data_IF_561802472558
#
_entry.id   IF_561802472558
#
_cell.length_a   1.000
_cell.length_b   1.000
_cell.length_c   1.000
_cell.angle_alpha   90.00
_cell.angle_beta   90.00
_cell.angle_gamma   90.00
#
_symmetry.space_group_name_H-M   'P 1'
#
loop_
_entity.id
_entity.type
_entity.pdbx_description
1 polymer ?
#
# COMPACT_ATOMS: atom_id res chain seq x y z
N UNK A 1 -8.77 17.75 -16.80
CA UNK A 1 -9.32 16.30 -16.48
C UNK A 1 -10.62 17.01 -15.76
N UNK A 2 -11.83 16.44 -17.10
CA UNK A 2 -13.06 16.90 -16.53
C UNK A 2 -13.78 16.96 -15.01
N UNK A 3 -12.84 15.17 -14.82
CA UNK A 3 -13.59 14.58 -13.78
C UNK A 3 -13.28 14.57 -11.98
N UNK A 4 -12.17 15.70 -12.73
CA UNK A 4 -11.38 15.95 -10.85
C UNK A 4 -11.71 17.76 -10.44
N UNK A 5 -13.41 17.82 -10.81
CA UNK A 5 -13.59 19.48 -10.72
C UNK A 5 -14.20 19.43 -8.77
N UNK A 6 -14.76 18.16 -7.97
CA UNK A 6 -15.31 17.90 -6.96
C UNK A 6 -15.17 16.48 -6.63
N UNK A 7 -13.63 16.37 -5.62
CA UNK A 7 -13.21 15.35 -5.16
C UNK A 7 -13.29 15.45 -4.03
N UNK A 8 -13.84 13.78 -3.22
CA UNK A 8 -13.74 13.09 -2.20
C UNK A 8 -12.82 12.58 -1.82
N UNK A 9 -12.16 12.77 -0.91
CA UNK A 9 -10.53 12.06 -0.23
C UNK A 9 -11.66 11.37 1.04
N UNK A 10 -11.63 9.54 0.68
CA UNK A 10 -12.44 8.71 2.12
C UNK A 10 -10.95 7.98 2.49
N UNK A 11 -11.18 8.72 3.91
CA UNK A 11 -9.98 8.55 4.64
C UNK A 11 -9.52 10.09 5.42
N UNK A 12 -8.97 9.69 6.84
CA UNK A 12 -8.30 10.59 7.44
C UNK A 12 -6.92 10.81 8.20
N UNK A 13 -6.17 9.96 7.11
CA UNK A 13 -5.09 9.53 6.99
C UNK A 13 -3.90 10.71 6.64
N UNK A 14 -2.83 10.78 7.12
CA UNK A 14 -1.61 12.02 6.30
C UNK A 14 -1.61 12.04 4.87
N UNK A 15 -2.02 11.02 4.23
CA UNK A 15 -1.49 10.68 2.82
C UNK A 15 -3.12 11.63 2.29
N UNK A 16 -4.17 11.92 2.92
CA UNK A 16 -5.06 12.35 2.36
C UNK A 16 -5.42 14.03 2.55
N UNK A 17 -4.59 14.67 3.93
CA UNK A 17 -3.73 15.99 3.64
C UNK A 17 -3.41 16.55 2.34
N UNK A 18 -1.82 15.67 2.40
CA UNK A 18 -1.15 15.75 1.36
C UNK A 18 -1.91 15.74 -0.25
N UNK A 19 -2.79 14.80 -0.36
CA UNK A 19 -3.65 14.99 -1.70
C UNK A 19 -4.80 15.96 -1.50
N UNK A 20 -5.18 16.50 -0.88
CA UNK A 20 -6.27 17.37 -0.50
C UNK A 20 -4.93 18.91 -1.46
N UNK A 21 -3.89 18.86 -0.23
CA UNK A 21 -3.13 19.99 -0.91
C UNK A 21 -2.54 20.06 -2.58
N UNK A 22 -2.22 18.61 -3.33
CA UNK A 22 -1.62 18.66 -4.21
C UNK A 22 -2.94 18.77 -5.04
N UNK A 23 -4.56 18.76 -4.95
CA UNK A 23 -5.53 19.15 -5.90
C UNK A 23 -5.72 20.41 -5.55
N UNK A 24 -5.71 20.71 -4.79
CA UNK A 24 -5.73 22.19 -4.14
C UNK A 24 -5.04 23.25 -5.09
N UNK A 25 -3.91 22.59 -5.07
CA UNK A 25 -2.62 23.79 -5.41
C UNK A 25 -2.73 23.44 -6.94
N UNK A 26 -2.43 22.59 -7.65
CA UNK A 26 -1.76 22.17 -8.97
C UNK A 26 -3.63 22.24 -9.68
N UNK A 27 -4.76 21.76 -9.74
CA UNK A 27 -5.87 21.57 -10.42
C UNK A 27 -6.74 22.01 -9.82
N UNK A 28 -7.14 22.92 -8.92
CA UNK A 28 -7.92 24.22 -8.27
C UNK A 28 -9.36 23.10 -7.69
N UNK A 29 -9.34 22.37 -7.77
CA UNK A 29 -10.70 21.30 -7.31
C UNK A 29 -11.35 21.53 -5.58
N UNK A 30 -12.72 21.72 -5.68
CA UNK A 30 -13.14 21.52 -4.87
C UNK A 30 -12.75 20.38 -4.28
N UNK A 31 -12.43 20.10 -2.80
CA UNK A 31 -12.15 19.01 -2.31
C UNK A 31 -12.87 18.71 -0.35
N UNK A 32 -13.66 17.67 -0.49
CA UNK A 32 -13.94 17.17 0.39
C UNK A 32 -13.34 15.89 1.28
N UNK A 33 -13.11 15.85 2.62
CA UNK A 33 -12.84 14.91 3.22
C UNK A 33 -13.67 14.46 4.28
N UNK A 34 -13.69 13.17 4.14
CA UNK A 34 -14.72 11.88 5.18
C UNK A 34 -13.85 11.19 5.65
N UNK A 35 -14.01 10.81 6.91
CA UNK A 35 -13.38 9.21 7.85
C UNK A 35 -14.56 8.88 8.57
N UNK A 36 -14.51 7.81 9.22
CA UNK A 36 -15.39 7.06 10.51
C UNK A 36 -15.44 8.17 11.28
N UNK A 37 -16.59 8.25 11.96
CA UNK A 37 -16.48 8.21 13.39
C UNK A 37 -16.21 7.62 14.02
N UNK A 38 -14.91 7.72 14.91
CA UNK A 38 -14.23 6.94 15.77
C UNK A 38 -13.02 7.70 16.60
N UNK A 39 -12.72 7.30 17.79
CA UNK A 39 -11.77 7.20 18.76
C UNK A 39 -10.58 7.98 17.92
N UNK A 40 -10.10 7.08 16.93
CA UNK A 40 -9.13 7.30 15.86
C UNK A 40 -8.80 8.19 15.06
N UNK A 41 -10.25 9.06 14.89
CA UNK A 41 -10.13 10.13 13.90
C UNK A 41 -10.89 11.13 14.65
N UNK A 42 -10.95 11.45 16.07
CA UNK A 42 -11.20 12.60 16.53
C UNK A 42 -10.16 14.03 16.64
N UNK A 43 -8.89 13.67 17.21
CA UNK A 43 -7.96 14.77 17.03
C UNK A 43 -8.02 15.34 15.73
N UNK A 44 -8.13 14.70 14.23
CA UNK A 44 -8.49 14.65 13.03
C UNK A 44 -9.26 15.95 12.93
N UNK A 45 -10.46 15.73 13.26
CA UNK A 45 -11.71 16.24 13.42
C UNK A 45 -11.72 17.55 14.34
N UNK A 46 -11.32 17.51 15.20
CA UNK A 46 -11.27 18.71 16.32
C UNK A 46 -9.81 19.81 15.70
N UNK A 47 -8.34 18.86 14.92
CA UNK A 47 -7.80 20.08 14.71
C UNK A 47 -8.20 20.70 13.30
N UNK A 48 -8.94 20.20 12.47
CA UNK A 48 -9.91 21.07 10.89
C UNK A 48 -10.67 22.00 11.94
N UNK A 49 -11.52 21.75 12.72
CA UNK A 49 -12.49 22.80 13.70
C UNK A 49 -11.88 23.74 13.88
N UNK A 50 -10.72 23.77 14.92
CA UNK A 50 -10.44 24.47 15.52
C UNK A 50 -9.28 25.38 14.43
N UNK A 51 -9.05 25.09 13.41
CA UNK A 51 -8.06 25.25 12.44
C UNK A 51 -9.04 26.46 11.06
N UNK A 52 -10.39 26.19 11.56
CA UNK A 52 -11.28 26.58 10.09
C UNK A 52 -10.73 25.70 8.64
N UNK A 53 -10.78 24.33 8.82
CA UNK A 53 -10.52 23.72 7.74
C UNK A 53 -9.29 23.98 7.37
N UNK A 54 -8.44 25.08 7.54
CA UNK A 54 -6.89 24.88 7.31
C UNK A 54 -6.09 23.80 7.27
N UNK A 55 -5.29 22.77 6.69
CA UNK A 55 -4.50 22.30 6.29
C UNK A 55 -3.25 22.82 6.31
N UNK A 56 -2.04 22.21 6.87
CA UNK A 56 -0.93 22.27 6.27
C UNK A 56 0.37 21.20 6.00
N UNK A 57 0.85 21.20 4.49
CA UNK A 57 1.53 20.13 4.13
C UNK A 57 3.14 21.03 4.57
N UNK A 58 4.49 20.45 5.41
CA UNK A 58 6.04 20.38 5.44
C UNK A 58 6.45 19.28 4.66
N UNK A 59 7.37 19.35 3.68
CA UNK A 59 8.24 18.68 3.06
C UNK A 59 9.97 18.35 3.88
N UNK A 60 10.43 17.22 4.04
CA UNK A 60 11.50 17.38 4.54
C UNK A 60 12.63 17.92 3.51
N UNK A 61 12.92 17.24 2.26
CA UNK A 61 13.64 17.73 1.54
C UNK A 61 13.41 18.89 0.41
N UNK A 62 14.34 19.65 0.66
CA UNK A 62 13.68 20.67 -0.62
C UNK A 62 13.32 20.43 -2.05
N UNK A 63 13.64 19.32 -2.59
CA UNK A 63 13.56 18.69 -4.19
C UNK A 63 11.94 18.67 -3.95
N UNK A 64 11.04 18.40 -3.20
CA UNK A 64 9.60 18.64 -3.22
C UNK A 64 9.24 20.04 -2.67
N UNK A 65 9.76 20.43 -2.46
CA UNK A 65 8.93 22.46 -2.38
C UNK A 65 7.52 22.47 -2.90
N UNK A 66 7.19 21.87 -3.73
CA UNK A 66 6.08 21.94 -5.08
C UNK A 66 4.83 21.10 -4.03
N UNK A 67 5.08 20.49 -3.29
CA UNK A 67 4.31 19.53 -2.56
C UNK A 67 3.75 20.60 -0.99
N UNK A 68 4.75 21.64 -0.76
CA UNK A 68 4.11 22.07 0.39
C UNK A 68 3.67 23.18 0.58
N UNK A 69 2.71 23.43 1.61
CA UNK A 69 1.66 24.97 1.68
C UNK A 69 0.80 24.39 2.49
N UNK A 70 -0.36 25.59 2.61
CA UNK A 70 -1.58 25.25 2.96
C UNK A 70 -2.40 25.29 1.79
N UNK A 71 -3.67 24.86 2.49
CA UNK A 71 -5.28 25.30 1.88
C UNK A 71 -6.41 24.56 2.59
N UNK A 72 -7.63 25.29 2.29
CA UNK A 72 -8.45 24.80 3.12
C UNK A 72 -9.17 23.64 2.31
N UNK A 73 -9.45 22.95 2.99
CA UNK A 73 -10.81 21.88 3.00
C UNK A 73 -12.27 22.43 2.46
N UNK A 74 -12.65 22.16 1.68
CA UNK A 74 -14.32 23.05 1.07
C UNK A 74 -15.22 22.19 1.82
N UNK A 75 -15.31 20.63 2.24
CA UNK A 75 -15.84 19.78 3.06
C UNK A 75 -15.37 19.13 3.73
N UNK A 76 -15.72 18.62 5.39
CA UNK A 76 -15.36 18.03 6.34
C UNK A 76 -16.56 16.85 6.48
N UNK A 77 -16.62 15.68 6.44
CA UNK A 77 -17.83 14.54 6.99
C UNK A 77 -17.40 13.91 7.95
N UNK A 78 -17.83 13.68 9.06
CA UNK A 78 -17.69 12.66 10.07
C UNK A 78 -18.60 11.34 9.85
N UNK A 79 -18.52 10.51 9.55
CA UNK A 79 -18.89 9.45 9.17
C UNK A 79 -19.72 9.31 7.55
N UNK A 80 -19.33 8.07 6.92
CA UNK A 80 -19.61 8.01 5.51
C UNK A 80 -21.03 8.35 5.01
N UNK A 81 -22.30 7.74 5.97
CA UNK A 81 -23.38 8.44 5.53
C UNK A 81 -23.93 9.69 5.86
N UNK A 82 -23.21 10.62 6.24
CA UNK A 82 -23.07 12.31 6.02
C UNK A 82 -22.60 12.70 4.83
N UNK A 83 -22.38 11.81 4.34
CA UNK A 83 -21.94 12.84 2.73
C UNK A 83 -23.32 13.95 2.07
N UNK A 84 -22.80 15.25 2.04
CA UNK A 84 -23.66 15.65 1.39
C UNK A 84 -22.94 16.08 -0.33
N UNK A 85 -23.91 16.67 -1.25
CA UNK A 85 -23.76 17.10 -2.41
C UNK A 85 -23.33 15.87 -3.48
N UNK A 86 -22.99 16.40 -4.74
CA UNK A 86 -22.22 15.23 -5.92
C UNK A 86 -20.82 15.83 -5.82
N UNK A 87 -20.22 14.42 -6.00
CA UNK A 87 -18.70 13.97 -6.30
C UNK A 87 -18.33 13.85 -7.77
N UNK A 88 -17.29 14.15 -8.47
CA UNK A 88 -17.14 13.85 -9.65
C UNK A 88 -16.38 12.45 -9.46
N UNK A 89 -15.13 12.87 -8.32
CA UNK A 89 -14.33 11.34 -7.89
C UNK A 89 -14.10 11.38 -6.97
N UNK A 90 -14.03 10.15 -6.67
CA UNK A 90 -13.51 9.56 -4.84
C UNK A 90 -12.51 8.81 -4.70
N UNK A 91 -11.87 9.13 -4.26
CA UNK A 91 -10.14 8.87 -3.64
C UNK A 91 -10.16 8.14 -2.54
N UNK A 92 -10.09 6.95 -2.89
CA UNK A 92 -9.84 5.86 -1.95
C UNK A 92 -8.54 5.71 -1.09
N UNK A 93 -8.11 6.61 0.01
CA UNK A 93 -7.29 7.22 1.27
C UNK A 93 -6.80 5.68 2.36
N UNK A 94 -7.55 4.86 2.50
CA UNK A 94 -7.98 3.88 3.63
C UNK A 94 -7.21 2.56 3.08
N UNK A 95 -6.97 1.72 3.86
CA UNK A 95 -6.37 0.48 3.30
C UNK A 95 -7.21 -0.44 2.73
N UNK A 96 -6.67 -1.10 2.05
CA UNK A 96 -7.26 -2.15 0.99
C UNK A 96 -8.39 -3.05 1.37
N UNK A 97 -8.33 -3.75 2.74
CA UNK A 97 -9.62 -4.67 3.17
C UNK A 97 -10.81 -3.70 4.00
N UNK A 98 -10.35 -2.44 4.11
CA UNK A 98 -11.65 -1.67 4.02
C UNK A 98 -12.36 -0.93 3.06
N UNK A 99 -11.79 -1.11 1.91
CA UNK A 99 -12.60 -0.11 0.42
C UNK A 99 -13.81 -0.58 0.24
N UNK A 100 -14.02 -2.18 0.67
CA UNK A 100 -16.09 -2.14 0.10
C UNK A 100 -16.96 -2.13 1.55
N UNK A 101 -16.61 -2.08 2.79
CA UNK A 101 -16.62 -1.67 3.85
C UNK A 101 -17.21 0.06 3.66
N UNK A 102 -16.17 0.37 3.57
CA UNK A 102 -16.54 2.24 3.20
C UNK A 102 -17.20 2.40 2.39
N UNK A 103 -17.23 1.84 0.98
CA UNK A 103 -18.42 1.97 -0.14
C UNK A 103 -19.46 1.59 0.36
N UNK A 104 -19.91 0.90 1.17
CA UNK A 104 -20.78 0.48 1.41
C UNK A 104 -21.85 1.29 2.03
N UNK A 105 -21.41 2.31 2.77
CA UNK A 105 -21.93 2.74 4.19
C UNK A 105 -22.25 4.79 3.26
N UNK A 106 -21.34 4.59 1.69
CA UNK A 106 -22.06 5.54 0.99
C UNK A 106 -23.47 5.38 0.20
N UNK A 107 -24.17 6.53 0.14
CA UNK A 107 -25.53 6.17 -0.68
C UNK A 107 -25.50 5.82 -1.80
N UNK A 108 -26.12 4.63 -2.18
CA UNK A 108 -25.84 4.47 -3.73
C UNK A 108 -26.36 5.20 -4.57
N UNK A 109 -27.07 6.02 -4.41
CA UNK A 109 -27.23 6.97 -5.38
C UNK A 109 -26.39 8.41 -5.92
N UNK A 110 -25.84 8.40 -4.53
CA UNK A 110 -24.44 9.34 -4.70
C UNK A 110 -23.07 8.42 -5.39
N UNK A 111 -23.18 7.44 -5.16
CA UNK A 111 -21.75 6.28 -5.74
C UNK A 111 -22.31 6.18 -7.04
N UNK A 112 -23.44 6.01 -7.70
CA UNK A 112 -23.95 5.98 -9.18
C UNK A 112 -23.69 7.27 -10.10
N UNK A 113 -23.63 8.57 -8.98
CA UNK A 113 -22.80 9.63 -10.04
C UNK A 113 -21.43 9.81 -10.21
N UNK A 114 -20.54 9.35 -9.30
CA UNK A 114 -19.12 9.32 -9.32
C UNK A 114 -18.78 8.98 -10.55
N UNK A 115 -17.75 9.48 -11.31
CA UNK A 115 -17.00 9.34 -12.80
C UNK A 115 -15.80 8.82 -12.68
N UNK A 116 -15.40 8.42 -11.69
CA UNK A 116 -13.99 8.30 -11.54
C UNK A 116 -13.61 7.58 -9.59
N UNK A 117 -13.05 6.46 -9.74
CA UNK A 117 -12.63 5.96 -8.52
C UNK A 117 -11.14 6.19 -8.16
N UNK A 118 -10.44 6.37 -7.76
CA UNK A 118 -9.09 5.88 -7.76
C UNK A 118 -8.76 5.64 -6.41
N UNK A 119 -7.88 4.23 -6.77
CA UNK A 119 -6.89 3.67 -5.59
C UNK A 119 -5.49 4.03 -5.56
N UNK A 120 -5.27 4.89 -4.11
CA UNK A 120 -3.85 5.59 -3.74
C UNK A 120 -2.70 4.47 -3.42
N UNK A 121 -3.66 3.44 -2.52
CA UNK A 121 -2.71 2.29 -2.36
C UNK A 121 -3.34 0.80 -2.60
N UNK A 122 -3.96 0.23 -3.64
CA UNK A 122 -4.09 -0.76 -3.49
C UNK A 122 -3.36 -2.04 -3.66
N UNK A 123 -4.12 -3.59 -3.30
CA UNK A 123 -3.20 -4.54 -3.33
C UNK A 123 -3.76 -4.90 -4.32
N UNK A 124 -3.22 -6.29 -5.11
CA UNK A 124 -3.32 -7.06 -6.25
C UNK A 124 -5.20 -7.68 -6.30
N UNK A 125 -5.64 -7.05 -7.01
CA UNK A 125 -7.30 -7.59 -7.89
C UNK A 125 -8.07 -6.50 -6.84
N UNK A 126 -7.64 -5.31 -6.77
CA UNK A 126 -8.53 -4.33 -5.30
C UNK A 126 -9.28 -3.66 -6.65
N UNK A 127 -8.67 -3.35 -7.80
CA UNK A 127 -9.39 -2.85 -9.29
C UNK A 127 -10.66 -3.73 -9.72
N UNK A 128 -10.78 -4.72 -9.53
CA UNK A 128 -11.50 -5.37 -9.99
C UNK A 128 -12.63 -5.84 -8.78
N UNK A 129 -12.34 -5.37 -7.47
CA UNK A 129 -13.23 -5.35 -6.22
C UNK A 129 -14.08 -4.34 -6.69
N UNK A 130 -13.34 -3.18 -6.56
CA UNK A 130 -14.36 -1.64 -7.13
C UNK A 130 -15.11 -1.92 -8.13
N UNK A 131 -14.74 -2.31 -9.01
CA UNK A 131 -14.92 -2.44 -10.48
C UNK A 131 -16.10 -3.59 -10.59
N UNK A 132 -16.00 -4.36 -9.92
CA UNK A 132 -17.41 -5.17 -9.28
C UNK A 132 -18.71 -5.13 -8.24
N UNK A 133 -18.03 -4.21 -7.88
CA UNK A 133 -18.93 -3.52 -6.52
C UNK A 133 -19.34 -2.38 -7.20
N UNK A 134 -19.29 -1.30 -8.10
CA UNK A 134 -19.38 -0.15 -9.08
C UNK A 134 -20.74 -0.77 -10.04
N UNK A 135 -20.03 -1.96 -10.73
CA UNK A 135 -21.25 -2.45 -11.71
C UNK A 135 -22.63 -3.34 -11.44
N UNK A 136 -22.14 -3.44 -9.97
CA UNK A 136 -23.67 -4.15 -9.28
C UNK A 136 -24.66 -2.93 -9.54
N UNK A 137 -23.98 -1.55 -8.84
CA UNK A 137 -24.69 -0.33 -9.04
C UNK A 137 -25.16 0.06 -10.28
N UNK A 138 -24.42 -0.70 -10.87
CA UNK A 138 -24.99 -0.02 -12.37
C UNK A 138 -23.86 1.32 -13.20
N UNK A 139 -22.89 1.71 -12.62
CA UNK A 139 -21.99 2.74 -13.07
C UNK A 139 -21.56 2.43 -13.48
N UNK A 140 -20.70 2.94 -14.82
CA UNK A 140 -19.65 3.01 -15.42
C UNK A 140 -18.69 4.13 -14.93
N UNK A 141 -18.10 4.15 -13.93
CA UNK A 141 -17.16 4.41 -13.12
C UNK A 141 -15.75 4.19 -13.20
N UNK A 142 -15.14 5.09 -14.05
CA UNK A 142 -13.63 4.67 -14.65
C UNK A 142 -12.92 4.45 -12.89
N UNK A 143 -12.18 3.42 -12.98
CA UNK A 143 -11.94 3.10 -11.90
C UNK A 143 -9.77 3.07 -12.43
N UNK A 144 -9.32 4.12 -11.41
CA UNK A 144 -7.79 4.47 -11.86
C UNK A 144 -6.97 3.53 -11.06
N UNK A 145 -5.74 2.79 -10.74
CA UNK A 145 -5.14 1.97 -9.69
C UNK A 145 -3.66 2.95 -9.69
N UNK A 146 -3.40 3.14 -8.65
CA UNK A 146 -1.90 2.88 -8.47
C UNK A 146 -1.52 2.38 -8.27
N UNK A 147 0.15 1.82 -8.74
CA UNK A 147 0.89 1.20 -7.86
C UNK A 147 1.02 1.05 -6.03
N UNK A 148 1.48 2.37 -5.63
CA UNK A 148 1.43 2.59 -4.12
C UNK A 148 1.54 3.87 -4.40
N UNK A 149 0.83 4.57 -3.21
CA UNK A 149 1.47 5.99 -2.93
C UNK A 149 2.40 6.30 -3.14
N UNK A 150 3.05 7.85 -3.59
CA UNK A 150 4.05 8.15 -3.53
C UNK A 150 5.56 8.44 -2.65
N UNK A 151 4.64 8.36 -1.45
CA UNK A 151 5.56 9.17 -0.57
C UNK A 151 5.34 8.62 0.53
N UNK A 152 6.38 9.04 2.13
CA UNK A 152 5.97 8.78 3.34
C UNK A 152 5.35 9.98 4.25
N UNK A 153 4.47 9.73 4.29
CA UNK A 153 3.87 11.00 4.82
C UNK A 153 2.85 10.74 5.79
N UNK A 154 3.82 11.52 7.32
CA UNK A 154 3.38 11.26 8.36
C UNK A 154 2.64 12.60 9.35
N UNK A 155 2.11 12.44 10.43
CA UNK A 155 1.81 12.90 11.23
C UNK A 155 2.95 14.18 11.96
N UNK A 156 2.73 15.28 11.29
CA UNK A 156 4.30 16.41 12.02
C UNK A 156 4.42 16.22 13.51
N UNK A 157 3.40 16.19 14.40
CA UNK A 157 3.89 15.92 15.51
C UNK A 157 3.20 14.37 15.83
N UNK A 158 3.26 13.18 15.31
CA UNK A 158 3.33 12.02 15.40
C UNK A 158 1.63 11.78 15.82
N UNK A 159 0.95 12.65 15.98
CA UNK A 159 -0.24 12.49 16.25
C UNK A 159 -1.64 12.95 15.42
N UNK A 160 -2.46 12.27 15.38
CA UNK A 160 -3.24 13.12 14.08
C UNK A 160 -3.65 14.79 14.45
N UNK A 161 -3.32 15.42 13.18
CA UNK A 161 -3.82 16.72 13.19
C UNK A 161 -3.92 17.06 11.98
N UNK A 162 -3.83 18.81 11.68
CA UNK A 162 -3.98 19.22 10.44
C UNK A 162 -2.73 19.44 9.54
N UNK A 163 -1.76 18.88 10.44
CA UNK A 163 -0.18 19.19 9.53
C UNK A 163 0.35 17.77 9.51
N UNK A 164 0.88 17.34 8.51
CA UNK A 164 1.86 16.18 7.86
C UNK A 164 3.03 16.81 7.23
N UNK A 165 4.24 16.14 7.55
CA UNK A 165 5.55 15.74 6.65
C UNK A 165 5.62 14.93 6.31
N UNK A 166 5.78 15.10 4.85
CA UNK A 166 6.26 14.06 4.23
C UNK A 166 8.21 13.90 3.34
N UNK A 167 8.42 12.94 3.95
CA UNK A 167 9.82 12.91 4.33
C UNK A 167 10.68 12.04 2.74
N UNK A 168 9.96 11.47 2.15
CA UNK A 168 10.66 10.52 1.12
C UNK A 168 9.53 10.86 -0.10
N UNK A 169 9.81 10.63 -0.89
CA UNK A 169 9.28 10.92 -2.43
C UNK A 169 9.73 9.76 -3.09
N UNK A 170 9.40 9.33 -4.07
CA UNK A 170 9.30 7.85 -4.79
C UNK A 170 9.17 8.77 -6.45
N UNK A 171 10.56 8.53 -6.81
CA UNK A 171 10.94 9.26 -8.47
C UNK A 171 10.00 8.40 -8.90
N UNK A 172 9.45 7.44 -9.54
CA UNK A 172 8.57 6.64 -10.22
C UNK A 172 6.81 5.93 -9.47
N UNK A 173 6.41 5.58 -9.94
CA UNK A 173 5.02 5.18 -9.89
C UNK A 173 4.40 4.71 -10.77
N UNK A 174 3.58 3.77 -11.18
CA UNK A 174 2.77 3.23 -12.26
C UNK A 174 1.51 3.48 -11.52
N UNK A 175 0.37 3.34 -12.96
CA UNK A 175 -0.92 3.82 -13.27
C UNK A 175 -1.56 3.15 -13.95
N UNK A 176 -2.92 3.11 -14.04
CA UNK A 176 -3.80 1.79 -14.75
C UNK A 176 -5.23 2.43 -14.79
N UNK A 177 -5.82 2.17 -15.49
CA UNK A 177 -7.43 2.63 -15.74
C UNK A 177 -7.82 1.67 -16.44
N UNK A 178 -9.12 1.50 -16.35
CA UNK A 178 -10.23 0.30 -17.09
C UNK A 178 -10.65 0.93 -18.10
N UNK A 179 -10.47 2.41 -18.09
CA UNK A 179 -11.12 3.14 -19.36
C UNK A 179 -9.32 3.47 -20.31
N UNK A 180 -9.51 3.20 -21.89
CA UNK A 180 -8.08 3.15 -22.78
C UNK A 180 -8.69 3.66 -24.07
N UNK A 181 -8.69 5.06 -24.61
CA UNK A 181 -7.82 6.23 -23.62
C UNK A 181 -8.36 6.73 -22.32
N UNK A 182 -7.78 7.38 -21.46
CA UNK A 182 -7.80 7.99 -20.18
C UNK A 182 -7.50 8.98 -20.34
N UNK A 183 -8.29 10.28 -20.41
CA UNK A 183 -8.00 11.66 -20.48
C UNK A 183 -7.95 11.93 -18.81
N UNK A 184 -8.18 11.37 -17.27
CA UNK A 184 -8.16 11.23 -16.62
C UNK A 184 -6.75 11.06 -15.90
N UNK A 185 -6.24 9.65 -16.72
CA UNK A 185 -4.93 9.44 -16.47
C UNK A 185 -3.87 10.38 -16.80
N UNK A 186 -4.05 10.99 -18.53
CA UNK A 186 -2.77 11.56 -18.85
C UNK A 186 -2.92 12.95 -17.97
N UNK A 187 -4.24 13.52 -17.49
CA UNK A 187 -3.96 14.21 -16.52
C UNK A 187 -3.41 14.43 -15.31
N UNK A 188 -3.77 13.05 -14.32
CA UNK A 188 -2.98 12.90 -13.21
C UNK A 188 -1.37 12.61 -13.87
N UNK A 189 -0.95 11.91 -15.07
CA UNK A 189 0.45 12.24 -15.63
C UNK A 189 1.09 13.26 -15.48
N UNK A 190 0.23 14.45 -15.77
CA UNK A 190 0.80 16.17 -15.84
C UNK A 190 0.85 16.68 -14.33
N UNK A 191 0.36 16.36 -13.43
CA UNK A 191 0.18 16.87 -11.97
C UNK A 191 1.33 15.97 -11.61
N UNK A 192 1.26 14.77 -11.80
CA UNK A 192 2.60 14.48 -11.14
C UNK A 192 3.83 14.79 -11.35
N UNK A 193 3.63 14.86 -12.72
CA UNK A 193 5.34 15.21 -13.29
C UNK A 193 5.26 16.96 -12.98
N UNK A 194 4.59 17.34 -12.47
CA UNK A 194 4.77 19.00 -11.96
C UNK A 194 5.40 18.91 -10.37
N UNK A 195 4.70 17.54 -9.91
CA UNK A 195 5.68 17.36 -8.40
C UNK A 195 6.82 16.18 -8.64
N UNK A 196 7.58 16.50 -9.27
CA UNK A 196 8.91 15.54 -9.85
C UNK A 196 8.73 14.21 -10.09
N UNK A 197 7.81 13.63 -10.13
CA UNK A 197 7.21 11.83 -10.30
C UNK A 197 6.61 11.16 -11.30
N UNK A 198 7.47 10.77 -11.84
CA UNK A 198 7.36 10.10 -13.54
C UNK A 198 5.77 9.01 -13.01
N UNK A 199 4.88 9.13 -13.56
CA UNK A 199 3.66 7.73 -13.75
C UNK A 199 3.78 7.07 -15.36
N UNK A 200 4.50 5.53 -14.37
CA UNK A 200 4.55 4.64 -15.64
C UNK A 200 2.78 4.15 -16.51
N UNK A 201 2.24 4.38 -17.36
CA UNK A 201 1.12 4.21 -17.60
C UNK A 201 1.39 2.45 -17.87
N UNK A 202 0.25 1.66 -17.14
CA UNK A 202 0.19 0.46 -17.57
C UNK A 202 -0.96 -0.14 -18.58
N UNK A 203 -1.22 -1.01 -18.91
CA UNK A 203 -1.81 -1.48 -20.09
C UNK A 203 -3.25 -1.73 -19.02
N UNK A 204 -3.26 -1.80 -18.16
CA UNK A 204 -4.97 -1.90 -16.93
C UNK A 204 -4.03 -1.79 -15.76
N UNK A 205 -5.65 -1.20 -15.11
CA UNK A 205 -5.48 -1.48 -13.05
C UNK A 205 -4.18 -2.35 -12.78
N UNK A 206 -4.75 -3.45 -13.22
CA UNK A 206 -4.34 -5.11 -12.43
C UNK A 206 -2.73 -4.91 -12.62
N UNK A 207 -2.08 -4.38 -13.90
CA UNK A 207 -0.85 -4.52 -14.33
C UNK A 207 -0.31 -3.65 -12.81
N UNK A 208 -1.08 -2.24 -13.01
CA UNK A 208 0.32 -1.05 -11.99
C UNK A 208 -0.69 -1.76 -10.64
N UNK A 209 -1.24 -2.35 -10.16
CA UNK A 209 -1.19 -3.25 -8.60
C UNK A 209 -0.23 -3.58 -8.69
N UNK A 210 0.60 -4.56 -9.62
CA UNK A 210 1.21 -5.79 -9.37
C UNK A 210 2.64 -4.76 -9.70
N UNK A 211 2.43 -3.79 -10.04
CA UNK A 211 4.01 -3.06 -9.55
C UNK A 211 4.12 -2.18 -8.33
N UNK A 212 3.51 -2.92 -7.00
CA UNK A 212 4.05 -2.39 -5.14
C UNK A 212 5.23 -3.58 -5.17
N UNK A 213 6.26 -2.60 -4.66
CA UNK A 213 7.09 -3.90 -4.08
C UNK A 213 6.68 -4.34 -2.70
N UNK A 214 5.94 -3.88 -2.02
CA UNK A 214 5.42 -4.84 -0.76
C UNK A 214 4.56 -6.60 -1.00
N UNK A 215 3.99 -6.54 -2.38
CA UNK A 215 3.55 -7.57 -2.94
C UNK A 215 4.65 -8.58 -2.30
N UNK A 216 5.77 -8.32 -3.04
CA UNK A 216 6.83 -9.25 -2.83
C UNK A 216 7.83 -9.38 -1.88
N UNK A 217 7.92 -8.24 -1.36
CA UNK A 217 8.93 -8.30 -0.06
C UNK A 217 8.40 -8.22 1.41
N UNK A 218 7.34 -7.92 1.71
CA UNK A 218 6.46 -7.67 2.99
C UNK A 218 6.46 -9.00 3.56
N UNK A 219 5.49 -9.72 2.87
CA UNK A 219 4.58 -11.18 3.75
C UNK A 219 6.06 -12.19 4.03
N UNK A 220 7.19 -12.24 3.02
CA UNK A 220 8.40 -12.85 3.58
C UNK A 220 8.99 -12.16 4.85
N UNK A 221 9.03 -10.91 4.71
CA UNK A 221 9.64 -10.28 6.31
C UNK A 221 8.99 -10.18 7.25
N UNK A 222 7.65 -10.28 7.08
CA UNK A 222 6.22 -9.65 8.58
C UNK A 222 5.89 -11.04 8.89
N UNK A 223 5.67 -12.16 7.90
CA UNK A 223 4.86 -13.37 8.05
C UNK A 223 5.71 -14.33 8.65
N UNK A 224 6.74 -14.30 8.67
CA UNK A 224 8.10 -15.43 9.09
C UNK A 224 8.14 -15.92 10.63
N UNK A 225 8.46 -16.87 11.51
CA UNK A 225 8.52 -17.05 12.56
C UNK A 225 9.66 -15.97 13.51
N UNK A 226 10.35 -15.41 12.77
CA UNK A 226 11.62 -14.55 13.86
C UNK A 226 10.24 -13.43 13.97
N UNK A 227 9.68 -12.93 12.71
CA UNK A 227 9.57 -11.52 12.72
C UNK A 227 8.06 -11.34 13.51
N UNK A 228 7.60 -12.39 13.73
CA UNK A 228 6.32 -13.16 14.30
C UNK A 228 6.36 -12.84 15.57
N UNK A 229 7.93 -13.63 16.26
CA UNK A 229 8.04 -13.93 17.74
C UNK A 229 8.63 -12.57 18.28
N UNK A 230 8.72 -11.66 17.32
CA UNK A 230 9.50 -10.18 17.32
C UNK A 230 7.89 -9.39 17.80
N UNK A 231 7.10 -9.42 17.31
CA UNK A 231 6.08 -8.62 16.90
C UNK A 231 5.21 -8.67 18.37
N UNK A 232 4.95 -10.24 18.31
CA UNK A 232 4.40 -11.05 20.03
C UNK A 232 4.66 -11.07 21.11
N UNK A 233 5.99 -10.59 21.18
CA UNK A 233 6.69 -10.15 22.41
C UNK A 233 8.14 -11.39 23.24
N UNK A 234 7.83 -12.27 21.84
CA UNK A 234 8.94 -13.37 22.76
C UNK A 234 10.64 -13.29 22.44
N UNK A 235 10.55 -12.18 21.80
CA UNK A 235 12.00 -11.70 22.10
C UNK A 235 12.06 -10.37 23.09
N UNK A 236 13.22 -10.18 23.68
CA UNK A 236 13.40 -9.23 24.57
C UNK A 236 13.92 -7.84 24.18
N UNK A 237 15.14 -7.82 23.01
CA UNK A 237 15.49 -7.35 22.07
C UNK A 237 15.24 -6.50 21.24
N UNK A 238 15.31 -5.46 21.18
CA UNK A 238 14.94 -4.44 19.92
C UNK A 238 15.32 -5.61 18.41
N UNK A 239 14.09 -5.82 17.28
CA UNK A 239 14.23 -6.17 16.49
C UNK A 239 13.83 -5.07 15.32
N UNK A 240 14.98 -5.40 13.98
CA UNK A 240 14.34 -4.68 12.72
C UNK A 240 14.18 -5.69 11.51
N UNK A 241 13.43 -4.80 10.21
CA UNK A 241 12.89 -5.35 9.47
C UNK A 241 14.04 -5.75 8.79
N UNK A 242 15.10 -5.08 8.23
CA UNK A 242 15.79 -4.77 7.06
C UNK A 242 17.53 -5.24 7.50
N UNK A 243 17.51 -5.87 8.69
CA UNK A 243 18.73 -5.93 9.36
C UNK A 243 19.41 -8.47 9.10
N UNK A 244 20.42 -8.13 8.45
CA UNK A 244 20.62 -9.44 8.90
C UNK A 244 20.30 -10.32 10.14
N UNK A 245 20.10 -11.93 10.29
CA UNK A 245 20.13 -12.76 11.54
C UNK A 245 21.53 -12.09 12.86
N UNK A 246 21.50 -11.84 13.44
CA UNK A 246 20.44 -11.97 14.64
C UNK A 246 19.46 -10.79 14.83
N UNK A 247 19.79 -9.71 14.40
CA UNK A 247 19.34 -8.47 14.32
C UNK A 247 18.00 -8.21 14.04
N UNK A 248 18.04 -8.93 12.80
CA UNK A 248 16.32 -9.15 11.79
C UNK A 248 16.34 -10.22 11.28
N UNK A 249 15.69 -10.60 10.43
CA UNK A 249 14.84 -11.65 9.97
C UNK A 249 15.37 -12.23 8.74
N UNK A 250 16.59 -11.78 8.52
CA UNK A 250 17.26 -11.55 7.17
C UNK A 250 18.26 -12.95 7.44
N UNK A 251 17.75 -13.92 6.58
CA UNK A 251 18.64 -15.20 6.20
C UNK A 251 18.51 -15.88 5.03
N UNK A 252 19.37 -16.44 4.40
CA UNK A 252 19.41 -17.49 3.06
C UNK A 252 17.97 -17.97 3.21
N UNK A 253 17.35 -18.83 3.94
CA UNK A 253 16.05 -19.17 3.69
C UNK A 253 15.04 -18.90 3.66
N UNK A 254 14.88 -17.26 4.12
CA UNK A 254 13.91 -16.16 4.32
C UNK A 254 14.44 -15.33 2.87
N UNK A 255 15.45 -15.77 2.02
CA UNK A 255 15.84 -14.82 0.73
C UNK A 255 14.99 -15.82 -0.09
N UNK A 256 15.26 -17.28 0.16
CA UNK A 256 14.43 -18.35 -0.65
C UNK A 256 13.19 -18.64 -0.72
N UNK A 257 12.47 -18.15 0.75
CA UNK A 257 11.07 -17.84 0.42
C UNK A 257 10.93 -16.98 0.00
N UNK A 258 11.36 -15.28 -0.23
CA UNK A 258 10.90 -14.42 -1.05
C UNK A 258 11.01 -14.81 -2.39
N UNK A 259 12.15 -15.36 -3.03
CA UNK A 259 12.45 -15.97 -4.34
C UNK A 259 11.26 -16.74 -4.64
N UNK A 260 11.07 -17.93 -4.23
CA UNK A 260 9.70 -18.58 -4.12
C UNK A 260 8.61 -17.89 -4.69
N UNK A 261 8.01 -17.41 -3.08
CA UNK A 261 6.41 -16.15 -3.36
C UNK A 261 6.97 -15.44 -4.80
N UNK A 262 7.93 -15.02 -5.20
CA UNK A 262 7.87 -14.24 -5.95
C UNK A 262 7.99 -14.80 -7.54
N UNK A 263 7.71 -16.00 -7.53
CA UNK A 263 7.72 -17.32 -8.51
C UNK A 263 6.45 -17.44 -8.60
N UNK A 264 5.63 -17.73 -8.05
CA UNK A 264 4.31 -18.27 -7.47
C UNK A 264 3.60 -16.95 -7.71
N UNK A 265 4.24 -15.87 -7.50
CA UNK A 265 2.92 -14.64 -8.15
C UNK A 265 3.43 -14.27 -9.84
N UNK A 266 4.86 -14.60 -10.22
CA UNK A 266 5.10 -14.53 -11.67
C UNK A 266 4.30 -15.39 -12.54
N UNK A 267 3.80 -17.02 -11.80
CA UNK A 267 3.17 -17.81 -12.13
C UNK A 267 1.60 -17.40 -12.71
N UNK A 268 0.75 -16.56 -11.78
CA UNK A 268 -0.32 -15.88 -11.61
C UNK A 268 -0.16 -14.76 -13.03
N UNK A 269 0.65 -13.87 -12.62
CA UNK A 269 0.54 -12.88 -13.94
C UNK A 269 0.72 -13.48 -15.53
N UNK A 270 1.47 -14.83 -15.66
CA UNK A 270 1.54 -15.31 -17.03
C UNK A 270 -0.06 -15.86 -16.93
N UNK A 271 -0.94 -16.09 -16.29
CA UNK A 271 -2.17 -16.70 -16.18
C UNK A 271 -3.04 -15.50 -16.97
N UNK A 272 -2.69 -14.63 -16.44
CA UNK A 272 -3.83 -12.93 -16.60
C UNK A 272 -3.26 -12.87 -17.45
N UNK A 273 -2.02 -13.17 -18.65
CA UNK A 273 -1.22 -12.31 -19.69
C UNK A 273 -0.69 -10.95 -18.97
N UNK A 274 -0.41 -11.08 -17.83
CA UNK A 274 0.70 -9.63 -17.14
C UNK A 274 1.98 -9.96 -17.72
N UNK A 275 2.74 -9.22 -17.78
CA UNK A 275 4.31 -8.85 -18.04
C UNK A 275 4.77 -9.21 -16.14
N UNK A 276 5.48 -10.51 -16.62
CA UNK A 276 6.43 -11.04 -15.71
C UNK A 276 7.45 -9.31 -15.25
N UNK A 277 7.75 -9.33 -13.85
CA UNK A 277 8.74 -8.58 -12.98
C UNK A 277 10.18 -8.98 -13.07
N UNK A 278 11.13 -8.12 -13.26
CA UNK A 278 12.26 -8.94 -13.37
C UNK A 278 12.50 -7.99 -11.36
N UNK A 279 12.78 -9.18 -10.56
CA UNK A 279 12.18 -8.74 -8.92
C UNK A 279 13.56 -7.63 -8.41
N UNK A 280 14.64 -8.56 -9.03
CA UNK A 280 15.86 -7.23 -8.62
C UNK A 280 15.92 -6.14 -8.73
N UNK A 281 15.50 -6.09 -10.44
CA UNK A 281 15.71 -4.30 -11.57
C UNK A 281 14.62 -3.82 -10.44
N UNK A 282 13.54 -4.31 -10.37
CA UNK A 282 12.58 -3.77 -9.22
C UNK A 282 12.66 -2.91 -8.33
N UNK A 283 13.94 -4.24 -7.73
CA UNK A 283 14.11 -3.33 -5.98
C UNK A 283 14.96 -2.68 -6.47
N UNK A 284 15.91 -2.58 -7.60
CA UNK A 284 17.24 -1.44 -7.42
C UNK A 284 16.81 0.08 -7.99
N UNK A 285 16.35 -0.35 -9.57
CA UNK A 285 15.34 0.65 -10.11
C UNK A 285 14.76 2.03 -9.49
N UNK A 286 13.27 1.27 -8.84
CA UNK A 286 11.98 1.69 -8.70
C UNK A 286 12.26 1.82 -7.14
N UNK A 287 12.84 1.54 -6.56
CA UNK A 287 12.96 1.64 -4.68
C UNK A 287 14.18 2.38 -4.26
N UNK A 288 14.72 1.08 -3.95
CA UNK A 288 16.09 1.37 -2.91
C UNK A 288 17.06 1.19 -4.03
N UNK A 289 18.18 2.25 -5.04
CA UNK A 289 19.59 1.77 -5.74
C UNK A 289 20.09 1.38 -4.65
N UNK A 290 21.28 0.32 -5.26
CA UNK A 290 22.51 0.05 -4.37
C UNK A 290 23.46 0.78 -5.66
N UNK A 291 24.89 0.68 -4.71
CA UNK A 291 26.20 0.67 -5.81
C UNK A 291 26.06 -0.27 -6.84
N UNK A 292 26.84 0.12 -7.97
CA UNK A 292 26.91 -0.72 -9.17
C UNK A 292 28.52 -2.00 -9.02
N UNK A 293 29.40 -1.29 -8.00
CA UNK A 293 29.74 -2.21 -7.28
C UNK A 293 29.48 -3.56 -6.56
N UNK A 294 28.38 -3.29 -6.05
CA UNK A 294 27.36 -4.11 -5.25
C UNK A 294 26.59 -5.10 -6.09
N UNK A 295 26.20 -4.84 -6.77
CA UNK A 295 25.78 -5.85 -8.21
C UNK A 295 25.44 -4.68 -9.50
N UNK A 296 25.90 -5.86 -10.26
CA UNK A 296 26.62 -5.54 -11.59
C UNK A 296 25.32 -5.15 -12.59
N UNK A 297 25.40 -4.15 -13.61
CA UNK A 297 24.38 -3.84 -14.21
C UNK A 297 23.51 -5.45 -15.08
N UNK A 298 24.70 -5.91 -16.06
CA UNK A 298 24.16 -7.26 -16.42
C UNK A 298 23.43 -7.95 -15.33
N UNK A 299 23.69 -8.56 -14.35
CA UNK A 299 23.03 -8.98 -13.33
C UNK A 299 21.98 -9.03 -13.00
N UNK A 300 21.51 -7.45 -12.55
CA UNK A 300 20.35 -6.85 -12.65
C UNK A 300 19.36 -7.20 -13.96
N UNK A 301 19.70 -6.99 -14.97
CA UNK A 301 19.14 -6.83 -15.89
C UNK A 301 18.70 -8.22 -16.55
N UNK A 302 19.42 -9.36 -16.60
CA UNK A 302 19.16 -10.54 -16.68
C UNK A 302 19.04 -11.39 -15.60
N UNK A 303 18.21 -11.08 -14.25
CA UNK A 303 17.83 -11.65 -13.43
C UNK A 303 16.91 -12.91 -13.68
N UNK A 304 15.73 -12.56 -14.22
CA UNK A 304 14.81 -13.35 -14.59
C UNK A 304 15.47 -14.64 -14.72
N UNK A 305 16.77 -14.55 -16.00
CA UNK A 305 17.22 -15.82 -16.86
C UNK A 305 18.41 -16.69 -16.14
N UNK A 306 18.90 -16.17 -14.85
CA UNK A 306 19.94 -16.83 -14.21
C UNK A 306 19.21 -17.99 -13.40
N UNK A 307 19.90 -19.04 -13.16
CA UNK A 307 19.94 -19.75 -12.22
C UNK A 307 19.28 -19.74 -10.32
N UNK A 308 18.52 -20.74 -9.95
CA UNK A 308 17.54 -20.45 -9.00
C UNK A 308 18.43 -19.75 -7.78
N UNK A 309 20.23 -20.54 -7.42
CA UNK A 309 20.68 -19.96 -6.55
C UNK A 309 21.78 -18.86 -6.80
N UNK A 310 21.80 -18.55 -7.79
CA UNK A 310 22.89 -17.17 -8.55
C UNK A 310 21.99 -15.89 -8.25
N UNK A 311 20.15 -16.19 -8.15
CA UNK A 311 19.02 -15.11 -7.99
C UNK A 311 19.27 -14.93 -6.40
N UNK A 312 19.16 -15.86 -5.67
CA UNK A 312 19.32 -16.11 -4.21
C UNK A 312 19.92 -15.36 -3.52
N UNK A 313 21.58 -15.50 -4.20
CA UNK A 313 23.14 -15.02 -4.05
C UNK A 313 22.66 -12.95 -4.41
N UNK A 314 22.16 -12.60 -5.43
CA UNK A 314 21.81 -11.58 -6.08
C UNK A 314 21.20 -10.98 -4.80
N UNK A 315 19.77 -11.77 -4.59
CA UNK A 315 18.88 -10.57 -3.37
C UNK A 315 19.61 -10.66 -2.87
N UNK A 316 20.38 -11.50 -2.09
CA UNK A 316 21.23 -11.51 -0.30
C UNK A 316 22.22 -10.42 -0.67
N UNK A 317 23.03 -10.30 -1.33
CA UNK A 317 24.02 -9.42 -1.79
C UNK A 317 23.39 -7.69 -1.66
N UNK A 318 22.12 -7.97 -2.29
CA UNK A 318 21.20 -6.65 -2.15
C UNK A 318 20.78 -6.15 -1.17
N UNK A 319 20.52 -6.68 0.07
CA UNK A 319 19.70 -6.49 1.52
C UNK A 319 20.91 -6.39 2.09
N UNK A 320 21.78 -6.97 2.22
CA UNK A 320 23.49 -7.04 2.97
C UNK A 320 23.76 -5.30 2.27
N UNK A 321 24.00 -4.98 0.91
CA UNK A 321 24.02 -3.84 0.57
C UNK A 321 23.28 -2.09 1.38
N UNK A 322 22.04 -2.58 1.66
CA UNK A 322 21.30 -1.67 2.19
C UNK A 322 21.05 -1.63 3.88
N UNK A 323 22.20 -2.22 4.31
CA UNK A 323 23.24 -1.77 5.93
C UNK A 323 22.90 -0.70 5.83
N UNK A 324 23.70 0.17 4.92
CA UNK A 324 24.11 1.32 5.32
C UNK A 324 23.86 2.01 3.84
N UNK A 325 22.95 3.31 3.97
CA UNK A 325 22.71 3.90 2.93
C UNK A 325 24.51 4.56 1.94
N UNK A 326 24.73 4.31 1.12
CA UNK A 326 25.81 4.83 0.20
C UNK A 326 25.33 6.18 -0.15
N UNK A 327 24.90 6.66 -0.46
CA UNK A 327 24.93 8.07 -0.76
C UNK A 327 24.25 8.68 0.29
N UNK A 328 24.18 8.56 1.62
CA UNK A 328 24.09 9.52 3.13
C UNK A 328 25.64 10.47 3.18
N UNK A 329 25.62 10.88 3.41
CA UNK A 329 26.75 12.18 4.06
C UNK A 329 26.56 11.51 5.90
N UNK A 330 28.12 11.63 6.20
CA UNK A 330 28.04 11.01 8.19
C UNK A 330 27.50 12.48 8.75
N UNK A 331 26.35 12.29 9.79
CA UNK A 331 26.14 13.15 10.82
C UNK A 331 27.31 13.98 11.03
N UNK A 332 27.33 14.80 11.94
CA UNK A 332 28.09 15.66 12.44
C UNK A 332 28.88 14.89 13.48
N UNK A 333 28.44 13.72 14.43
CA UNK A 333 29.01 12.71 14.78
C UNK A 333 29.77 12.00 14.06
N UNK A 334 30.12 12.06 12.51
CA UNK A 334 30.64 10.90 11.76
C UNK A 334 30.09 9.46 11.00
N UNK A 335 28.34 9.67 11.44
CA UNK A 335 27.35 8.59 11.59
C UNK A 335 27.04 8.30 10.34
N UNK A 336 27.15 7.47 9.86
CA UNK A 336 26.45 6.77 8.27
C UNK A 336 24.65 6.81 9.26
N UNK A 337 23.46 7.48 7.92
CA UNK A 337 22.11 7.01 8.24
C UNK A 337 22.36 5.25 7.87
N UNK A 338 21.37 4.62 8.90
CA UNK A 338 21.37 3.26 8.99
C UNK A 338 19.75 2.98 7.90
N UNK A 339 19.66 2.69 7.09
CA UNK A 339 18.77 2.74 6.28
C UNK A 339 18.08 1.30 6.99
N UNK A 340 18.57 0.20 7.30
CA UNK A 340 17.84 -0.87 8.04
C UNK A 340 17.81 -0.85 9.21
N UNK A 341 17.68 -0.04 9.69
CA UNK A 341 16.73 0.25 10.90
C UNK A 341 15.70 0.58 11.17
N UNK A 342 14.91 0.07 10.58
CA UNK A 342 13.13 -0.10 10.42
C UNK A 342 12.84 -0.91 11.56
N UNK A 343 12.46 -0.34 13.23
CA UNK A 343 12.60 -1.20 14.16
C UNK A 343 11.07 -2.24 13.63
N UNK A 344 10.68 -3.41 14.07
CA UNK A 344 9.89 -4.12 14.20
C UNK A 344 8.95 -3.80 15.53
N UNK A 345 7.64 -3.68 15.04
CA UNK A 345 6.76 -2.96 16.21
C UNK A 345 6.40 -3.96 17.02
N UNK A 346 6.18 -3.92 18.24
CA UNK A 346 5.39 -4.76 19.27
C UNK A 346 4.05 -5.10 18.98
N UNK A 347 3.04 -5.85 19.22
CA UNK A 347 1.54 -5.28 19.49
C UNK A 347 1.33 -4.59 20.80
N UNK A 348 0.35 -4.05 20.44
CA UNK A 348 -0.28 -2.92 21.42
C UNK A 348 -1.69 -2.60 22.05
N UNK A 349 -1.84 -2.02 22.84
CA UNK A 349 -3.12 -1.40 23.33
C UNK A 349 -3.54 -0.50 22.57
N UNK A 350 -4.78 -0.61 21.50
CA UNK A 350 -5.24 0.37 21.01
C UNK A 350 -5.58 1.91 21.79
N UNK A 351 -6.32 2.74 20.89
CA UNK A 351 -6.84 3.84 21.68
C UNK A 351 -8.70 3.33 21.99
N UNK A 352 -8.60 2.19 21.81
CA UNK A 352 -9.99 1.54 22.01
C UNK A 352 -10.28 0.54 23.09
N UNK A 353 -8.32 0.48 23.98
CA UNK A 353 -8.62 -0.51 24.96
C UNK A 353 -7.87 -1.83 24.65
N UNK A 354 -8.52 -2.01 23.57
CA UNK A 354 -8.12 -3.69 22.80
C UNK A 354 -6.35 -3.96 22.77
N UNK A 355 -5.98 -4.67 22.85
CA UNK A 355 -4.54 -5.32 22.74
C UNK A 355 -5.00 -5.71 21.16
N UNK A 356 -4.16 -5.42 20.26
CA UNK A 356 -4.05 -4.94 18.94
C UNK A 356 -2.59 -5.27 18.43
N UNK A 357 -3.17 -6.23 16.87
CA UNK A 357 -1.73 -6.18 16.31
C UNK A 357 -0.74 -5.07 15.15
N UNK A 358 0.21 -4.62 15.21
CA UNK A 358 0.87 -3.46 14.30
C UNK A 358 0.12 -3.67 12.89
N UNK A 359 -0.03 -3.20 12.00
CA UNK A 359 -0.51 -2.66 10.62
C UNK A 359 0.30 -3.64 9.85
N UNK A 360 1.66 -3.67 9.60
CA UNK A 360 2.04 -4.56 9.62
C UNK A 360 2.18 -5.96 10.69
N UNK A 361 1.92 -7.69 10.34
CA UNK A 361 1.58 -8.42 8.91
C UNK A 361 0.05 -8.04 8.87
N UNK A 362 -0.90 -7.53 9.52
CA UNK A 362 -2.35 -7.31 9.20
C UNK A 362 -2.44 -7.31 7.89
N UNK A 363 -2.10 -5.94 6.88
CA UNK A 363 -2.09 -6.03 5.83
C UNK A 363 -1.60 -6.51 4.89
N UNK A 364 -0.32 -7.46 5.00
CA UNK A 364 -0.26 -8.36 4.37
C UNK A 364 -0.46 -9.81 4.34
N UNK A 365 -1.37 -9.95 5.52
CA UNK A 365 -2.56 -10.79 5.47
C UNK A 365 -3.38 -11.03 4.44
N UNK A 366 -4.42 -9.88 4.84
CA UNK A 366 -5.02 -9.48 3.50
C UNK A 366 -4.30 -9.78 2.31
N UNK A 367 -3.24 -9.10 1.90
CA UNK A 367 -2.91 -9.10 0.70
C UNK A 367 -2.69 -10.73 -0.04
N UNK A 368 -1.99 -11.40 0.94
CA UNK A 368 -1.69 -12.91 0.35
C UNK A 368 -2.75 -13.86 0.10
N UNK A 369 -3.92 -14.03 1.34
CA UNK A 369 -5.34 -14.25 1.31
C UNK A 369 -5.55 -14.05 0.01
N UNK A 370 -5.85 -12.81 -0.47
CA UNK A 370 -6.14 -12.56 -1.81
C UNK A 370 -5.38 -13.13 -3.13
N UNK A 371 -4.03 -13.06 -3.14
CA UNK A 371 -3.54 -13.77 -3.92
C UNK A 371 -3.79 -15.13 -3.68
N UNK A 372 -3.87 -15.84 -2.88
CA UNK A 372 -3.82 -17.21 -2.69
C UNK A 372 -4.96 -17.53 -3.52
N UNK A 373 -6.52 -16.96 -2.92
CA UNK A 373 -7.60 -17.07 -3.46
C UNK A 373 -7.45 -16.99 -5.62
N UNK A 374 -6.97 -16.23 -5.82
CA UNK A 374 -6.67 -15.50 -7.06
C UNK A 374 -5.77 -16.89 -7.39
N UNK A 375 -4.98 -17.37 -7.00
CA UNK A 375 -4.26 -18.49 -7.36
C UNK A 375 -5.04 -19.56 -7.51
N UNK A 376 -5.92 -20.09 -6.20
CA UNK A 376 -6.97 -21.38 -6.35
C UNK A 376 -7.80 -21.15 -7.41
N UNK A 377 -8.37 -19.82 -7.72
CA UNK A 377 -9.46 -19.65 -8.68
C UNK A 377 -8.59 -19.99 -10.35
N UNK A 378 -8.00 -19.79 -9.93
CA UNK A 378 -6.68 -20.17 -11.65
C UNK A 378 -5.86 -21.48 -11.62
N UNK A 379 -6.59 -22.33 -10.63
CA UNK A 379 -5.88 -23.61 -10.44
C UNK A 379 -4.06 -23.41 -10.44
N UNK A 380 -3.66 -22.55 -9.80
CA UNK A 380 -2.03 -22.41 -9.22
C UNK A 380 -2.45 -23.26 -7.82
N UNK A 381 -1.06 -23.65 -7.92
CA UNK A 381 -0.93 -23.65 -6.37
C UNK A 381 0.79 -23.17 -5.97
N UNK A 382 0.16 -22.10 -4.27
CA UNK A 382 1.05 -21.71 -3.78
C UNK A 382 1.46 -21.63 -2.74
N UNK A 383 2.40 -22.53 -2.63
CA UNK A 383 3.05 -23.01 -1.01
C UNK A 383 3.73 -22.86 -0.51
N UNK A 384 4.36 -21.55 -0.81
CA UNK A 384 5.17 -20.56 -0.06
C UNK A 384 3.90 -19.54 0.60
N UNK A 385 3.53 -19.10 -0.20
CA UNK A 385 2.18 -18.46 0.22
C UNK A 385 1.12 -19.01 1.40
N UNK A 386 0.88 -20.46 1.06
CA UNK A 386 0.19 -20.84 2.35
C UNK A 386 0.76 -21.06 3.69
N UNK A 387 2.47 -21.37 3.45
CA UNK A 387 3.52 -20.95 4.37
C UNK A 387 3.07 -19.92 5.29
N UNK A 388 3.30 -19.03 4.59
CA UNK A 388 2.99 -17.93 5.40
C UNK A 388 2.06 -17.13 5.82
N UNK A 389 0.86 -18.16 5.16
CA UNK A 389 -0.77 -17.62 6.28
C UNK A 389 -1.25 -18.50 6.88
N UNK A 390 -0.54 -19.83 6.99
CA UNK A 390 -0.39 -20.58 8.17
C UNK A 390 0.58 -20.28 9.09
N UNK A 391 1.57 -20.35 9.12
CA UNK A 391 3.09 -19.27 10.25
C UNK A 391 2.15 -18.28 10.88
N UNK A 392 1.58 -17.41 9.94
CA UNK A 392 0.74 -16.42 11.04
C UNK A 392 -0.63 -16.44 11.55
N UNK A 393 -1.73 -17.24 11.06
CA UNK A 393 -2.67 -17.85 11.22
C UNK A 393 -2.31 -18.53 12.67
N UNK A 394 -1.79 -19.45 13.04
CA UNK A 394 -1.26 -20.44 13.82
C UNK A 394 -0.68 -19.75 15.20
N UNK A 395 0.01 -18.45 14.76
CA UNK A 395 0.59 -17.58 15.87
C UNK A 395 0.12 -16.67 16.02
N UNK A 396 -0.96 -16.15 15.78
CA UNK A 396 -2.67 -14.99 16.24
C UNK A 396 -3.59 -16.12 17.24
N UNK A 397 -3.32 -17.31 16.56
CA UNK A 397 -4.39 -18.09 17.29
C UNK A 397 -3.69 -18.82 19.05
N UNK A 398 -2.29 -18.73 18.57
CA UNK A 398 -1.55 -19.05 20.26
C UNK A 398 -1.67 -17.88 20.85
N UNK A 399 -1.35 -17.04 20.17
CA UNK A 399 -1.51 -15.20 20.91
C UNK A 399 -2.81 -15.39 22.01
N UNK A 400 -3.79 -15.39 21.15
CA UNK A 400 -5.60 -15.50 21.52
C UNK A 400 -5.49 -16.25 22.89
N UNK A 401 -5.22 -17.39 22.50
CA UNK A 401 -5.52 -18.70 23.72
C UNK A 401 -4.59 -18.07 24.98
N UNK A 402 -3.42 -17.77 24.80
CA UNK A 402 -2.46 -17.34 26.38
C UNK A 402 -2.67 -15.60 26.77
N UNK A 403 -3.94 -15.42 25.84
CA UNK A 403 -4.27 -13.17 26.62
C UNK A 403 -6.00 -13.69 26.68
N UNK A 404 -6.26 -14.78 26.77
CA UNK A 404 -8.23 -14.85 27.12
C UNK A 404 -8.58 -14.05 27.95
N UNK A 405 -7.99 -13.57 29.07
CA UNK A 405 -7.96 -12.82 30.09
C UNK A 405 -7.95 -11.06 29.90
N UNK A 406 -7.35 -10.72 28.46
CA UNK A 406 -7.26 -9.68 27.56
C UNK A 406 -8.09 -9.15 26.92
N UNK A 407 -8.57 -7.78 26.63
CA UNK A 407 -9.33 -7.55 25.36
C UNK A 407 -8.87 -7.93 24.42
N UNK A 408 -8.73 -8.35 23.06
CA UNK A 408 -8.50 -8.89 21.92
C UNK A 408 -9.20 -8.15 20.70
N UNK A 409 -8.58 -7.46 19.50
CA UNK A 409 -9.00 -7.21 18.64
C UNK A 409 -9.16 -7.75 17.72
N UNK A 410 -9.85 -7.49 16.65
CA UNK A 410 -10.47 -8.80 15.74
C UNK A 410 -9.57 -8.79 14.54
N UNK A 411 -7.56 -8.67 14.60
CA UNK A 411 -7.11 -9.04 14.45
C UNK A 411 -6.22 -10.14 14.64
N UNK A 412 -6.88 -10.70 15.53
CA UNK A 412 -6.36 -12.23 15.89
C UNK A 412 -7.29 -13.00 15.94
N UNK A 413 -8.42 -12.88 15.51
CA UNK A 413 -9.19 -14.20 14.74
C UNK A 413 -9.01 -14.23 13.49
N UNK A 414 -8.90 -15.32 12.92
CA UNK A 414 -8.48 -15.71 11.42
C UNK A 414 -9.60 -15.25 10.95
N UNK A 415 -9.62 -14.69 9.38
CA UNK A 415 -10.50 -13.92 9.00
C UNK A 415 -10.54 -14.40 7.57
N UNK A 416 -11.70 -14.60 7.25
CA UNK A 416 -12.28 -15.00 6.05
C UNK A 416 -12.20 -13.66 4.92
N UNK A 417 -12.30 -13.46 3.76
CA UNK A 417 -12.24 -13.23 2.82
C UNK A 417 -12.85 -13.37 1.39
N UNK A 418 -13.72 -13.75 1.77
CA UNK A 418 -14.24 -14.89 0.68
C UNK A 418 -15.58 -14.11 -0.15
N UNK A 419 -16.22 -12.96 0.32
CA UNK A 419 -16.56 -11.95 -0.34
C UNK A 419 -15.99 -10.99 -1.24
N UNK A 420 -14.77 -10.87 -0.87
CA UNK A 420 -13.88 -9.93 -1.45
C UNK A 420 -13.45 -10.88 -2.66
N UNK A 421 -13.36 -12.15 -2.38
CA UNK A 421 -12.13 -12.67 -3.16
C UNK A 421 -13.38 -13.75 -4.33
N UNK A 422 -14.87 -13.61 -3.85
CA UNK A 422 -15.96 -13.65 -4.97
C UNK A 422 -15.98 -12.72 -6.52
N UNK A 423 -15.99 -11.44 -5.57
CA UNK A 423 -16.06 -10.19 -6.51
C UNK A 423 -15.00 -10.32 -7.34
N UNK A 424 -13.46 -10.18 -6.94
CA UNK A 424 -12.46 -10.03 -7.68
C UNK A 424 -12.38 -11.38 -8.57
N UNK A 425 -12.42 -12.43 -8.51
CA UNK A 425 -12.32 -13.51 -9.40
C UNK A 425 -13.73 -13.53 -10.15
N UNK A 426 -14.66 -13.32 -9.94
CA UNK A 426 -15.84 -13.13 -10.86
C UNK A 426 -15.27 -12.17 -12.39
N UNK A 427 -14.92 -11.34 -11.75
CA UNK A 427 -14.60 -9.83 -12.78
C UNK A 427 -12.65 -10.42 -13.52
N UNK A 428 -12.07 -11.37 -12.82
CA UNK A 428 -11.04 -11.51 -13.46
C UNK A 428 -11.35 -12.93 -14.65
N UNK A 429 -12.64 -13.22 -14.26
CA UNK A 429 -13.07 -14.33 -15.18
C UNK A 429 -13.96 -13.95 -16.31
N UNK A 430 -14.50 -12.84 -16.18
CA UNK A 430 -14.87 -12.14 -17.59
C UNK A 430 -13.66 -11.53 -18.30
N UNK A 431 -12.57 -10.82 -17.14
CA UNK A 431 -11.68 -10.42 -18.46
C UNK A 431 -10.89 -11.22 -18.89
N UNK A 432 -10.84 -12.94 -18.60
CA UNK A 432 -10.49 -13.76 -19.27
C UNK A 432 -11.33 -14.47 -20.10
N UNK A 433 -12.53 -14.45 -20.50
CA UNK A 433 -13.62 -14.99 -21.07
C UNK A 433 -13.68 -14.03 -22.62
N UNK A 434 -13.57 -12.85 -22.55
CA UNK A 434 -13.38 -11.95 -23.26
C UNK A 434 -12.08 -11.74 -24.04
N UNK A 435 -11.17 -12.03 -24.15
CA UNK A 435 -10.15 -12.44 -24.56
C UNK A 435 -9.80 -13.58 -25.31
N UNK A 436 -10.91 -14.39 -25.25
CA UNK A 436 -11.00 -15.54 -26.02
C UNK A 436 -11.56 -15.82 -27.18
#
# INVERSE_FOLDING_TARGET
MNDFKRVLLLGTGPTSIQLAMNLKNQLNCYVGIVGRESVRSENFFEALKESNHLVRVSVQNEKHRTMQGECFIDQVFRGYGTIKGEWDTIILAVTTDAYIEVLKQINNEKLKQVRCIVLISPTFGSNSLINNYMNQLNSDAEIISFSTYYGDTRWMHGKPSNHVLTTAVKKKIHIGSTHYPSKNVEGLCKLYEQLGITLENMKSPIEAETRNISLYVHPPLFMNDFTLSAIFGDLESKKYVYKLYPEGPITQYLIRDMLAQWKEIMNILGKLNIENLNLLKFMTDDNYPVRLESLSRHNIENFNHLEAIHQEYLLYIRYTALLIDPFSEPDKDGKYYDFSAVPIRKMFVNREGYLDIPRMPKEDYYRIKIIQGIAKYLNLNCPTIDKFIKTYENKIEKVAQSHEDELLSNAFVVQSFDEDLNMICSEIGKSISAKK
#
